data_IF_503055184117
#
_entry.id   IF_503055184117
#
_cell.length_a   1.000
_cell.length_b   1.000
_cell.length_c   1.000
_cell.angle_alpha   90.00
_cell.angle_beta   90.00
_cell.angle_gamma   90.00
#
_symmetry.space_group_name_H-M   'P 1'
#
loop_
_entity.id
_entity.type
_entity.pdbx_description
1 polymer ?
#
# COMPACT_ATOMS: atom_id res chain seq x y z
N UNK A 1 -9.58 -9.46 -12.23
CA UNK A 1 -8.49 -8.61 -11.93
C UNK A 1 -8.63 -8.38 -10.33
N UNK A 2 -7.14 -8.80 -9.84
CA UNK A 2 -7.04 -8.71 -8.30
C UNK A 2 -8.02 -9.46 -7.08
N UNK A 3 -8.02 -10.76 -7.65
CA UNK A 3 -9.13 -11.26 -6.66
C UNK A 3 -8.84 -12.53 -5.26
N UNK A 4 -8.60 -11.53 -4.16
CA UNK A 4 -8.02 -12.00 -2.91
C UNK A 4 -7.12 -11.22 -2.61
N UNK A 5 -6.84 -9.34 -3.10
CA UNK A 5 -5.64 -8.65 -2.72
C UNK A 5 -5.96 -8.46 -1.33
N UNK A 6 -7.19 -8.32 -1.06
CA UNK A 6 -7.21 -8.31 0.27
C UNK A 6 -6.20 -9.23 1.41
N UNK A 7 -5.90 -9.83 0.83
CA UNK A 7 -5.25 -10.82 2.06
C UNK A 7 -3.48 -10.05 1.94
N UNK A 8 -3.69 -9.19 1.71
CA UNK A 8 -1.91 -8.67 1.42
C UNK A 8 -2.00 -7.83 3.07
N UNK A 9 -3.33 -7.61 3.60
CA UNK A 9 -3.34 -6.74 4.41
C UNK A 9 -3.18 -7.69 5.86
N UNK A 10 -3.65 -9.12 5.61
CA UNK A 10 -3.52 -10.19 6.69
C UNK A 10 -2.83 -10.18 8.24
N UNK A 11 -1.66 -9.34 7.71
CA UNK A 11 -0.29 -9.78 8.63
C UNK A 11 -0.12 -8.09 8.90
N UNK A 12 -1.00 -7.30 8.48
CA UNK A 12 -1.14 -6.03 9.52
C UNK A 12 -0.62 -5.68 10.25
N UNK A 13 -0.77 -6.07 11.69
CA UNK A 13 -0.90 -6.01 12.90
C UNK A 13 0.71 -7.03 13.11
N UNK A 14 0.81 -7.94 12.65
CA UNK A 14 2.41 -8.42 13.24
C UNK A 14 3.68 -7.77 12.60
N UNK A 15 3.61 -6.81 11.25
CA UNK A 15 4.18 -6.69 10.57
C UNK A 15 4.52 -5.10 11.04
N UNK A 16 3.64 -4.20 11.58
CA UNK A 16 3.90 -2.95 11.87
C UNK A 16 4.26 -3.09 13.59
N UNK A 17 4.09 -4.53 14.29
CA UNK A 17 4.27 -4.24 15.85
C UNK A 17 5.75 -4.07 16.30
N UNK A 18 6.58 -4.40 15.06
CA UNK A 18 8.21 -4.70 15.29
C UNK A 18 8.71 -3.41 13.99
N UNK A 19 8.42 -2.45 13.79
CA UNK A 19 9.09 -2.08 12.83
C UNK A 19 10.60 -1.06 13.11
N UNK A 20 11.55 -1.73 13.02
CA UNK A 20 12.50 -1.59 12.82
C UNK A 20 13.17 -2.18 11.92
N UNK A 21 14.39 -0.94 11.69
CA UNK A 21 15.10 -1.30 10.30
C UNK A 21 15.32 -2.82 9.52
N UNK A 22 16.00 -3.89 10.88
CA UNK A 22 16.44 -5.13 10.15
C UNK A 22 14.84 -5.94 10.22
N UNK A 23 14.00 -5.47 10.82
CA UNK A 23 12.49 -6.67 10.37
C UNK A 23 11.63 -5.49 9.33
N UNK A 24 11.64 -4.42 9.10
CA UNK A 24 11.14 -3.71 8.31
C UNK A 24 11.99 -4.66 6.54
N UNK A 25 13.34 -4.56 6.69
CA UNK A 25 14.04 -5.68 5.38
C UNK A 25 13.66 -6.87 4.90
N UNK A 26 13.31 -7.28 6.20
CA UNK A 26 12.85 -8.78 6.02
C UNK A 26 11.31 -8.91 5.77
N UNK A 27 10.89 -8.14 6.62
CA UNK A 27 8.96 -8.23 5.82
C UNK A 27 9.06 -7.99 4.56
N UNK A 28 9.65 -6.61 4.31
CA UNK A 28 9.48 -6.51 2.82
C UNK A 28 9.70 -7.28 1.70
N UNK A 29 10.64 -8.03 1.98
CA UNK A 29 11.20 -9.17 1.43
C UNK A 29 10.04 -10.45 1.39
N UNK A 30 9.53 -10.79 2.43
CA UNK A 30 8.86 -11.71 2.76
C UNK A 30 7.44 -11.28 2.18
N UNK A 31 7.23 -9.89 2.44
CA UNK A 31 5.59 -9.09 1.39
C UNK A 31 6.03 -9.67 0.19
N UNK A 32 6.75 -9.18 -0.62
CA UNK A 32 7.01 -9.33 -1.79
C UNK A 32 7.13 -10.58 -2.74
N UNK A 33 7.94 -11.28 -1.65
CA UNK A 33 7.59 -13.08 -2.30
C UNK A 33 6.53 -13.43 -1.86
N UNK A 34 5.54 -13.24 -1.35
CA UNK A 34 3.97 -13.75 -1.19
C UNK A 34 3.37 -13.22 -1.89
N UNK A 35 3.17 -11.85 -2.12
CA UNK A 35 2.23 -10.78 -2.73
C UNK A 35 2.68 -10.17 -4.02
N UNK A 36 4.11 -10.26 -4.14
CA UNK A 36 4.45 -9.18 -5.50
C UNK A 36 4.03 -9.69 -7.02
N UNK A 37 3.03 -10.53 -6.77
CA UNK A 37 2.38 -11.15 -8.15
C UNK A 37 1.33 -10.41 -8.24
N UNK A 38 0.50 -9.72 -7.52
CA UNK A 38 -0.60 -8.68 -7.60
C UNK A 38 0.01 -7.13 -8.31
N UNK A 39 1.22 -6.69 -7.91
CA UNK A 39 2.26 -5.54 -8.08
C UNK A 39 2.03 -5.70 -9.62
N UNK A 40 2.56 -7.01 -10.25
CA UNK A 40 2.92 -7.19 -11.42
C UNK A 40 1.66 -7.17 -12.27
N UNK A 41 0.81 -7.99 -11.97
CA UNK A 41 -0.67 -7.89 -12.44
C UNK A 41 -0.77 -6.22 -12.77
N UNK A 42 -1.27 -5.47 -11.45
CA UNK A 42 -1.62 -4.44 -12.12
C UNK A 42 -1.15 -3.77 -12.84
N UNK A 43 0.68 -3.39 -12.68
CA UNK A 43 2.03 -2.66 -13.89
C UNK A 43 0.70 -3.54 -15.37
N UNK A 44 0.73 -4.94 -15.75
CA UNK A 44 0.65 -5.72 -16.69
C UNK A 44 -0.82 -5.11 -16.93
N UNK A 45 -1.84 -5.23 -16.15
CA UNK A 45 -3.14 -4.77 -16.65
C UNK A 45 -3.22 -3.32 -17.22
N UNK A 46 -2.86 -1.97 -16.48
CA UNK A 46 -2.28 -0.67 -17.32
C UNK A 46 -1.98 -0.69 -18.37
N UNK A 47 -0.60 -1.29 -18.35
CA UNK A 47 0.43 -1.63 -19.68
C UNK A 47 -0.96 -2.07 -20.94
N UNK A 48 -1.53 -3.08 -20.74
CA UNK A 48 -2.45 -3.82 -21.73
C UNK A 48 -3.73 -3.01 -22.03
N UNK A 49 -4.00 -1.78 -21.48
CA UNK A 49 -5.05 -0.91 -22.06
C UNK A 49 -4.48 0.11 -22.03
N UNK A 50 -5.76 0.99 -23.32
CA UNK A 50 -5.08 2.15 -23.90
C UNK A 50 -4.77 3.75 -23.02
N UNK A 51 -6.32 3.21 -22.54
CA UNK A 51 -6.48 4.55 -21.52
C UNK A 51 -5.88 4.44 -19.95
N UNK A 52 -5.06 4.93 -19.86
CA UNK A 52 -3.86 4.20 -18.98
C UNK A 52 -4.49 4.77 -17.26
N UNK A 53 -4.85 6.04 -17.68
CA UNK A 53 -5.51 6.92 -16.37
C UNK A 53 -6.50 6.16 -15.75
N UNK A 54 -7.56 5.72 -17.03
CA UNK A 54 -8.60 4.95 -16.40
C UNK A 54 -7.97 3.28 -16.05
N UNK A 55 -7.30 2.77 -16.26
CA UNK A 55 -6.85 1.49 -15.83
C UNK A 55 -6.73 1.63 -14.33
N UNK A 56 -5.96 2.83 -13.92
CA UNK A 56 -5.19 2.73 -13.05
C UNK A 56 -6.34 3.31 -11.53
N UNK A 57 -7.64 3.72 -11.84
CA UNK A 57 -8.75 4.07 -11.55
C UNK A 57 -9.34 3.07 -11.43
N UNK A 58 -9.19 2.08 -12.29
CA UNK A 58 -9.86 0.93 -12.12
C UNK A 58 -9.45 -0.04 -11.02
N UNK A 59 -7.96 -0.07 -11.13
CA UNK A 59 -7.14 -0.92 -10.28
C UNK A 59 -7.66 -0.25 -8.79
N UNK A 60 -7.77 1.02 -8.53
CA UNK A 60 -7.31 1.80 -6.95
C UNK A 60 -8.78 1.46 -6.99
N UNK A 61 -10.13 1.65 -7.40
CA UNK A 61 -11.78 1.17 -7.15
C UNK A 61 -11.91 -0.56 -6.65
N UNK A 62 -10.92 -1.06 -7.18
CA UNK A 62 -11.11 -2.60 -6.91
C UNK A 62 -10.53 -2.68 -5.85
N UNK A 63 -9.18 -2.08 -5.18
CA UNK A 63 -8.13 -2.36 -4.19
C UNK A 63 -8.93 -1.88 -3.10
N UNK A 64 -9.44 -0.71 -3.03
CA UNK A 64 -10.51 0.17 -2.21
C UNK A 64 -11.82 -0.59 -1.88
N UNK A 65 -12.34 -0.86 -2.42
CA UNK A 65 -13.77 -1.72 -2.85
C UNK A 65 -13.51 -3.36 -1.64
N UNK A 66 -12.64 -4.26 -2.29
CA UNK A 66 -11.75 -5.18 -1.71
C UNK A 66 -11.26 -5.05 -0.08
N UNK A 67 -10.87 -3.79 0.20
CA UNK A 67 -10.37 -3.40 1.66
C UNK A 67 -11.70 -3.42 2.49
N UNK A 68 -12.48 -2.41 1.89
CA UNK A 68 -13.76 -2.14 2.42
C UNK A 68 -14.62 -3.60 2.90
N UNK A 69 -14.84 -4.14 1.83
CA UNK A 69 -15.73 -5.22 1.87
C UNK A 69 -15.12 -5.64 2.99
N UNK A 70 -13.53 -5.99 3.05
CA UNK A 70 -13.08 -7.03 4.77
C UNK A 70 -13.15 -6.60 5.79
N UNK A 71 -13.09 -5.16 5.81
CA UNK A 71 -12.36 -4.62 7.32
C UNK A 71 -13.50 -3.86 7.89
N UNK A 72 -14.82 -3.44 6.78
CA UNK A 72 -15.88 -2.67 7.83
C UNK A 72 -17.16 -3.25 8.26
N UNK A 73 -16.92 -2.81 9.35
CA UNK A 73 -18.46 -3.31 10.12
C UNK A 73 -19.85 -3.71 9.54
N UNK A 74 -20.56 -4.12 10.29
CA UNK A 74 -21.94 -4.58 9.99
C UNK A 74 -22.51 -2.97 9.32
N UNK A 75 -21.93 -1.97 9.87
CA UNK A 75 -22.32 -0.67 9.89
C UNK A 75 -21.85 0.18 8.58
N UNK A 76 -20.77 -0.40 7.71
CA UNK A 76 -20.35 -0.19 6.53
C UNK A 76 -19.08 0.98 6.84
N UNK A 77 -18.53 0.94 7.53
CA UNK A 77 -17.52 1.70 8.81
C UNK A 77 -15.99 0.79 9.00
N UNK A 78 -15.30 1.31 8.90
CA UNK A 78 -13.91 0.51 9.16
C UNK A 78 -13.26 1.49 10.48
N UNK A 79 -13.10 0.66 11.52
CA UNK A 79 -13.03 1.24 12.96
C UNK A 79 -11.33 1.99 12.58
N UNK A 80 -11.54 3.31 13.65
CA UNK A 80 -10.43 4.47 13.73
C UNK A 80 -8.77 3.44 13.71
N UNK A 81 -9.09 2.50 14.58
CA UNK A 81 -7.49 1.60 14.89
C UNK A 81 -7.24 1.05 14.09
N UNK A 82 -7.93 0.03 13.08
CA UNK A 82 -8.04 -0.39 12.10
C UNK A 82 -7.33 0.59 11.09
N UNK A 83 -8.25 1.55 10.74
CA UNK A 83 -7.54 2.74 9.49
C UNK A 83 -6.67 2.91 9.62
N UNK A 84 -6.00 3.13 10.80
CA UNK A 84 -4.60 3.83 11.14
C UNK A 84 -3.83 2.62 11.05
N UNK A 85 -3.72 1.37 11.29
CA UNK A 85 -3.18 0.42 11.13
C UNK A 85 -2.78 0.14 9.63
N UNK A 86 -4.12 0.45 8.52
CA UNK A 86 -4.12 0.15 7.04
C UNK A 86 -3.43 1.15 6.63
N UNK A 87 -3.37 2.99 6.80
CA UNK A 87 -2.74 3.78 6.72
C UNK A 87 -1.24 3.40 6.78
N UNK A 88 -0.85 2.97 7.70
CA UNK A 88 0.42 2.64 7.82
C UNK A 88 1.19 1.51 7.28
N UNK A 89 0.44 0.47 6.88
CA UNK A 89 0.26 -1.06 6.00
C UNK A 89 0.61 -0.57 4.36
N UNK A 90 -0.35 0.80 3.93
CA UNK A 90 0.11 1.18 2.94
C UNK A 90 1.23 1.90 2.50
N UNK A 91 1.48 3.12 3.53
CA UNK A 91 3.05 3.70 3.56
C UNK A 91 3.94 2.77 3.17
N UNK A 92 3.92 1.67 4.21
CA UNK A 92 5.13 1.31 4.50
C UNK A 92 5.78 -0.16 3.56
N UNK A 93 4.90 -0.49 3.19
CA UNK A 93 4.32 -2.03 2.30
C UNK A 93 4.27 -2.04 0.73
N UNK A 94 2.41 -1.36 0.66
CA UNK A 94 1.88 -1.11 -0.41
C UNK A 94 2.40 -0.58 -1.60
N UNK A 95 2.79 0.63 -0.70
CA UNK A 95 3.33 2.07 -2.32
C UNK A 95 4.43 1.60 -2.43
N UNK A 96 5.11 1.24 -1.72
CA UNK A 96 6.71 1.06 -1.76
C UNK A 96 6.68 0.24 -2.76
N UNK A 97 6.35 -1.59 -2.38
CA UNK A 97 6.55 -2.08 -3.11
C UNK A 97 5.75 -2.36 -4.87
N UNK A 98 4.32 -1.23 -5.26
CA UNK A 98 4.48 -0.83 -6.68
C UNK A 98 5.22 0.24 -7.03
N UNK A 99 5.85 0.68 -6.28
CA UNK A 99 7.41 1.77 -6.88
C UNK A 99 8.55 0.82 -7.18
N UNK A 100 8.55 -0.51 -6.55
CA UNK A 100 9.20 -1.43 -6.72
C UNK A 100 9.43 -2.19 -7.95
N UNK A 101 8.37 -1.88 -8.25
CA UNK A 101 7.85 -2.69 -9.96
C UNK A 101 8.85 -1.61 -11.09
N UNK A 102 9.53 -0.62 -10.37
CA UNK A 102 10.26 0.17 -11.88
C UNK A 102 9.41 0.58 -12.71
N UNK A 103 7.90 -0.01 -12.88
CA UNK A 103 7.18 -0.01 -14.59
C UNK A 103 6.56 1.39 -14.64
N UNK A 104 6.90 1.91 -16.05
CA UNK A 104 6.46 2.85 -15.76
C UNK A 104 5.10 3.57 -15.77
N UNK A 105 4.07 2.83 -15.72
CA UNK A 105 3.13 3.07 -14.58
C UNK A 105 3.11 2.74 -13.43
N UNK A 106 3.83 2.63 -12.85
CA UNK A 106 4.07 2.63 -11.38
C UNK A 106 3.65 3.81 -10.26
N UNK A 107 4.22 4.95 -10.63
CA UNK A 107 3.41 5.93 -10.62
C UNK A 107 2.45 6.27 -10.18
N UNK A 108 1.74 6.15 -11.49
CA UNK A 108 0.17 6.34 -11.94
C UNK A 108 -0.32 5.90 -11.07
N UNK A 109 -0.33 3.98 -11.34
CA UNK A 109 -0.84 3.35 -10.12
C UNK A 109 -1.17 3.87 -8.70
N UNK A 110 -0.02 3.93 -8.33
CA UNK A 110 0.44 4.37 -6.38
C UNK A 110 -0.51 5.79 -6.48
N UNK A 111 -0.95 6.83 -7.46
CA UNK A 111 -1.20 8.21 -7.23
C UNK A 111 -2.59 7.56 -7.34
N UNK A 112 -3.24 6.76 -8.23
CA UNK A 112 -4.50 6.92 -8.20
C UNK A 112 -5.08 6.09 -6.96
N UNK A 113 -4.32 4.93 -6.43
CA UNK A 113 -4.65 4.41 -5.54
C UNK A 113 -4.75 5.53 -3.67
N UNK A 114 -3.34 6.14 -4.19
CA UNK A 114 -3.36 7.13 -2.64
C UNK A 114 -4.80 8.21 -2.47
N UNK A 115 -4.74 8.49 -3.77
CA UNK A 115 -5.93 9.84 -3.99
C UNK A 115 -7.56 9.02 -3.94
N UNK A 116 -7.83 8.10 -4.21
CA UNK A 116 -8.90 7.16 -4.09
C UNK A 116 -9.05 6.52 -2.47
N UNK A 117 -8.15 6.26 -1.96
CA UNK A 117 -7.96 5.79 -0.82
C UNK A 117 -8.38 7.27 0.40
N UNK A 118 -7.71 8.71 0.32
CA UNK A 118 -7.91 9.28 0.79
C UNK A 118 -9.33 9.95 0.73
N UNK A 119 -9.64 9.97 -0.36
CA UNK A 119 -10.94 10.24 -0.79
C UNK A 119 -12.21 9.47 0.35
N UNK A 120 -11.69 8.12 0.03
CA UNK A 120 -13.14 6.88 0.62
C UNK A 120 -13.15 6.64 2.61
N UNK A 121 -11.98 6.54 2.78
CA UNK A 121 -11.49 6.28 3.98
C UNK A 121 -11.03 7.52 4.92
N UNK A 122 -11.74 7.90 6.26
CA UNK A 122 -11.58 8.52 6.83
C UNK A 122 -10.52 9.21 7.49
N UNK A 123 -9.70 10.01 7.81
CA UNK A 123 -8.52 10.92 8.10
C UNK A 123 -7.03 9.60 7.29
N UNK A 124 -7.72 9.60 6.15
CA UNK A 124 -6.64 8.93 5.02
C UNK A 124 -5.85 9.51 3.76
N UNK A 125 -5.99 10.94 4.28
CA UNK A 125 -5.37 11.39 2.93
C UNK A 125 -3.58 11.60 3.56
N UNK A 126 -3.10 10.71 3.22
CA UNK A 126 -1.66 9.91 3.32
C UNK A 126 -0.75 10.18 2.25
N UNK A 127 0.66 10.32 2.40
CA UNK A 127 1.55 10.35 1.19
C UNK A 127 2.67 9.54 1.58
N UNK A 128 3.11 8.94 0.47
CA UNK A 128 3.75 7.88 0.23
C UNK A 128 5.26 8.36 -0.76
N UNK A 129 5.93 7.32 0.00
CA UNK A 129 7.47 7.42 -1.45
C UNK A 129 7.82 6.03 -1.34
N UNK A 130 8.99 5.70 -2.12
CA UNK A 130 9.75 4.75 -2.10
C UNK A 130 10.37 3.37 -1.25
N UNK A 131 10.63 2.55 -1.32
CA UNK A 131 11.23 1.81 -0.50
C UNK A 131 12.19 2.56 0.29
N UNK A 132 13.89 3.13 -0.67
CA UNK A 132 14.78 3.16 -0.29
C UNK A 132 14.65 4.73 0.39
N UNK A 133 13.87 5.31 0.41
CA UNK A 133 13.73 7.19 1.05
C UNK A 133 12.96 6.57 2.40
N UNK A 134 12.20 5.33 2.46
CA UNK A 134 11.66 4.50 4.03
C UNK A 134 12.82 3.81 4.83
N UNK A 135 13.52 3.08 3.99
CA UNK A 135 14.33 2.50 4.73
C UNK A 135 15.56 3.31 4.87
N UNK A 136 15.93 4.30 4.21
CA UNK A 136 16.77 5.53 5.24
C UNK A 136 16.20 6.17 5.96
N UNK A 137 15.02 6.83 6.38
CA UNK A 137 14.64 7.66 7.60
C UNK A 137 14.67 6.52 8.96
N UNK A 138 14.48 5.51 8.94
CA UNK A 138 14.92 4.41 10.06
C UNK A 138 15.82 4.60 10.87
N UNK A 139 17.26 4.63 9.89
CA UNK A 139 18.34 5.64 10.75
C UNK A 139 18.62 6.82 11.11
N UNK A 140 17.66 7.75 11.18
CA UNK A 140 17.71 8.75 11.18
C UNK A 140 17.59 8.97 13.24
N UNK A 141 18.67 8.28 14.25
CA UNK A 141 18.67 9.16 14.92
C UNK A 141 18.99 10.11 15.03
N UNK A 142 18.31 11.46 15.22
CA UNK A 142 18.87 12.93 15.52
C UNK A 142 19.97 13.14 15.71
N UNK A 143 21.13 12.98 15.16
CA UNK A 143 22.27 13.54 15.70
C UNK A 143 22.14 14.83 16.46
N UNK A 144 21.46 14.97 17.69
CA UNK A 144 21.66 16.71 18.14
C UNK A 144 20.29 16.95 18.25
N UNK A 145 19.60 16.83 19.27
CA UNK A 145 19.07 17.70 20.67
C UNK A 145 18.47 16.80 21.62
N UNK A 146 19.85 17.16 22.73
CA UNK A 146 19.18 17.02 24.14
C UNK A 146 18.16 18.45 24.53
#
# INVERSE_FOLDING_TARGET
MLNGIETIFDNTTQMLRHLKKKSFEKNTQDFIDSYGHYFREMTEYVDSISDKERAAEEIADTLINRVEKKFASKKGKIDSRTQVDLNFFMIYYVFPTILETEHEYAKLIADSICSAWGKRFKESQIQYTDYDTLYGSFREKIFGIF
#
